data_IF_903437155735
#
_entry.id   IF_903437155735
#
_cell.length_a   1.000
_cell.length_b   1.000
_cell.length_c   1.000
_cell.angle_alpha   90.00
_cell.angle_beta   90.00
_cell.angle_gamma   90.00
#
_symmetry.space_group_name_H-M   'P 1'
#
loop_
_entity.id
_entity.type
_entity.pdbx_description
1 polymer ?
#
# COMPACT_ATOMS: atom_id res chain seq x y z
N UNK A 1 7.03 -1.75 -11.76
CA UNK A 1 7.82 -2.32 -10.93
C UNK A 1 9.53 -2.52 -11.70
N UNK A 2 10.21 -1.19 -10.74
CA UNK A 2 11.54 -1.20 -11.77
C UNK A 2 13.06 -2.76 -10.79
N UNK A 3 13.16 -2.95 -11.53
CA UNK A 3 13.92 -4.48 -11.37
C UNK A 3 15.50 -3.97 -11.60
N UNK A 4 16.30 -3.56 -10.07
CA UNK A 4 17.39 -3.40 -10.25
C UNK A 4 18.71 -4.41 -10.52
N UNK A 5 17.95 -5.80 -10.61
CA UNK A 5 19.45 -6.68 -11.39
C UNK A 5 19.79 -6.70 -12.75
N UNK A 6 19.18 -5.73 -13.71
CA UNK A 6 20.04 -5.13 -14.52
C UNK A 6 20.64 -4.19 -14.60
N UNK A 7 21.02 -3.70 -13.75
CA UNK A 7 21.62 -2.53 -12.96
C UNK A 7 22.49 -2.86 -11.87
N UNK A 8 23.03 -4.25 -11.61
CA UNK A 8 23.94 -4.82 -10.95
C UNK A 8 23.59 -4.96 -9.36
N UNK A 9 21.76 -4.71 -8.76
CA UNK A 9 21.91 -5.24 -7.67
C UNK A 9 20.34 -6.26 -7.64
N UNK A 10 21.09 -6.78 -8.20
CA UNK A 10 20.09 -8.23 -7.54
C UNK A 10 19.17 -8.58 -6.40
N UNK A 11 18.30 -8.64 -6.81
CA UNK A 11 17.22 -8.60 -5.67
C UNK A 11 16.62 -7.22 -4.78
N UNK A 12 17.01 -6.37 -5.45
CA UNK A 12 16.53 -4.96 -5.06
C UNK A 12 15.14 -4.37 -6.50
N UNK A 13 14.36 -4.38 -5.71
CA UNK A 13 12.96 -3.56 -6.84
C UNK A 13 12.78 -2.48 -5.83
N UNK A 14 11.91 -1.22 -6.83
CA UNK A 14 11.15 -0.58 -6.78
C UNK A 14 9.73 -0.28 -7.48
N UNK A 15 8.74 0.03 -6.63
CA UNK A 15 7.26 0.29 -7.16
C UNK A 15 6.97 1.96 -6.78
N UNK A 16 6.44 2.29 -7.21
CA UNK A 16 5.65 3.40 -7.08
C UNK A 16 4.01 3.49 -7.77
N UNK A 17 3.15 3.53 -7.19
CA UNK A 17 1.86 3.61 -8.01
C UNK A 17 1.14 4.71 -7.47
N UNK A 18 -0.70 5.11 -7.98
CA UNK A 18 -1.29 6.27 -8.29
C UNK A 18 -2.88 5.56 -7.87
N UNK A 19 -3.32 6.09 -6.74
CA UNK A 19 -5.32 5.60 -7.28
C UNK A 19 -5.33 6.59 -7.08
N UNK A 20 -6.95 6.65 -7.50
CA UNK A 20 -7.76 8.03 -7.42
C UNK A 20 -9.07 7.36 -7.51
N UNK A 21 -10.29 7.81 -6.50
CA UNK A 21 -11.90 7.53 -6.92
C UNK A 21 -12.49 8.83 -6.77
N UNK A 22 -13.59 8.63 -6.94
CA UNK A 22 -14.66 9.62 -6.97
C UNK A 22 -16.08 9.26 -7.22
N UNK A 23 -17.04 9.97 -7.35
CA UNK A 23 -18.37 9.87 -7.36
C UNK A 23 -19.21 9.20 -5.96
N UNK A 24 -18.40 9.11 -4.70
CA UNK A 24 -18.81 8.57 -3.98
C UNK A 24 -19.93 8.82 -2.83
N UNK A 25 -21.36 7.96 -3.74
CA UNK A 25 -22.43 8.95 -3.26
C UNK A 25 -22.97 7.66 -2.21
N UNK A 26 -23.44 7.58 -0.87
CA UNK A 26 -23.71 6.76 -0.17
C UNK A 26 -25.44 7.19 0.84
N UNK A 27 -25.50 8.63 -0.18
CA UNK A 27 -26.70 8.69 0.39
C UNK A 27 -28.24 8.36 -0.04
N UNK A 28 -28.27 7.37 -1.45
CA UNK A 28 -29.71 5.97 -1.42
C UNK A 28 -29.19 5.10 -0.36
N UNK A 29 -28.46 5.28 0.24
CA UNK A 29 -29.20 3.49 0.94
C UNK A 29 -29.69 3.41 1.96
N UNK A 30 -30.11 2.74 2.02
CA UNK A 30 -31.87 2.26 2.30
C UNK A 30 -31.95 0.79 3.59
N UNK A 31 -30.43 0.40 3.81
CA UNK A 31 -30.21 -0.96 4.72
C UNK A 31 -29.91 0.17 6.63
N UNK A 32 -29.88 -0.77 7.48
CA UNK A 32 -29.65 -0.42 8.87
C UNK A 32 -28.11 -0.92 9.08
N UNK A 33 -26.94 -1.29 8.19
CA UNK A 33 -25.75 -1.94 8.20
C UNK A 33 -24.96 -1.00 8.48
N UNK A 34 -24.90 0.14 7.72
CA UNK A 34 -23.89 1.07 6.96
C UNK A 34 -24.29 2.09 6.99
N UNK A 35 -25.11 2.68 8.06
CA UNK A 35 -25.60 4.20 8.02
C UNK A 35 -24.49 5.51 7.81
N UNK A 36 -23.14 5.08 8.85
CA UNK A 36 -22.32 6.10 8.26
C UNK A 36 -21.96 6.80 6.46
N UNK A 37 -22.34 5.68 5.57
CA UNK A 37 -22.21 5.99 4.57
C UNK A 37 -23.35 7.26 4.13
N UNK A 38 -24.44 7.27 4.62
CA UNK A 38 -25.69 8.31 4.49
C UNK A 38 -24.56 9.42 4.41
N UNK A 39 -23.41 10.09 4.69
CA UNK A 39 -23.00 11.32 4.90
C UNK A 39 -22.27 11.46 3.78
N UNK A 40 -22.20 10.43 2.76
CA UNK A 40 -21.25 10.56 1.26
C UNK A 40 -21.85 11.27 0.46
N UNK A 41 -21.64 12.23 -0.44
CA UNK A 41 -22.51 13.00 -1.30
C UNK A 41 -21.36 13.38 -2.24
N UNK A 42 -20.91 12.45 -3.32
CA UNK A 42 -19.96 13.27 -4.19
C UNK A 42 -18.34 12.97 -3.61
N UNK A 43 -18.10 11.95 -2.79
CA UNK A 43 -16.92 12.47 -2.31
C UNK A 43 -15.87 11.72 -2.88
N UNK A 44 -14.38 11.91 -2.56
CA UNK A 44 -13.23 11.67 -3.27
C UNK A 44 -11.74 11.59 -2.20
N UNK A 45 -11.51 10.77 -3.39
CA UNK A 45 -9.91 10.08 -2.70
C UNK A 45 -9.05 10.13 -3.40
N UNK A 46 -7.77 10.47 -2.92
CA UNK A 46 -6.18 9.35 -3.96
C UNK A 46 -4.93 9.10 -3.00
N UNK A 47 -5.15 8.37 -3.56
CA UNK A 47 -3.63 7.55 -2.56
C UNK A 47 -2.19 7.44 -3.61
N UNK A 48 -1.19 7.60 -3.49
CA UNK A 48 0.22 7.45 -3.71
C UNK A 48 0.71 6.45 -2.67
N UNK A 49 1.82 5.44 -3.57
CA UNK A 49 2.34 5.04 -2.79
C UNK A 49 3.84 4.52 -3.15
N UNK A 50 5.12 4.80 -2.25
CA UNK A 50 6.44 4.13 -2.85
C UNK A 50 6.45 3.06 -2.29
N UNK A 51 7.79 2.08 -2.83
CA UNK A 51 7.81 0.49 -2.06
C UNK A 51 8.93 0.27 -2.67
N UNK A 52 9.98 -0.61 -1.64
CA UNK A 52 10.72 -0.86 -2.14
C UNK A 52 11.19 -2.23 -1.57
N UNK A 53 11.74 -3.14 -2.19
CA UNK A 53 12.23 -4.24 -1.36
C UNK A 53 13.35 -5.13 -2.03
N UNK A 54 13.79 -5.84 -0.86
CA UNK A 54 15.36 -6.40 -1.10
C UNK A 54 15.66 -7.74 -0.68
N UNK A 55 15.52 -8.45 -1.53
CA UNK A 55 16.25 -10.33 -1.24
C UNK A 55 17.25 -10.26 -1.34
N UNK A 56 17.76 -10.68 -0.11
CA UNK A 56 19.40 -11.15 0.52
C UNK A 56 19.90 -12.38 -0.64
N UNK A 57 20.63 -12.31 -1.62
CA UNK A 57 20.86 -12.55 -2.57
C UNK A 57 21.96 -13.87 -2.16
N UNK A 58 23.06 -13.62 -1.30
CA UNK A 58 23.69 -15.05 -0.27
C UNK A 58 24.07 -14.87 0.75
N UNK A 59 24.58 -16.13 1.52
CA UNK A 59 24.86 -15.88 2.98
C UNK A 59 23.61 -16.59 3.94
N UNK A 60 24.44 -16.37 5.07
CA UNK A 60 23.50 -17.36 6.01
C UNK A 60 22.13 -16.76 6.39
N UNK A 61 21.66 -15.65 5.40
CA UNK A 61 20.41 -14.81 5.34
C UNK A 61 20.08 -14.69 4.57
N UNK A 62 20.68 -15.85 3.36
CA UNK A 62 20.03 -15.52 2.07
C UNK A 62 18.35 -15.93 1.74
N UNK A 63 17.63 -15.58 0.85
CA UNK A 63 16.24 -15.55 0.98
C UNK A 63 15.13 -14.59 1.45
N UNK A 64 16.41 -13.98 2.77
CA UNK A 64 15.58 -12.90 4.15
C UNK A 64 14.94 -11.64 3.06
N UNK A 65 13.80 -11.58 2.77
CA UNK A 65 12.89 -10.41 1.99
C UNK A 65 12.46 -9.35 3.11
N UNK A 66 13.00 -8.20 2.85
CA UNK A 66 12.74 -6.72 3.74
C UNK A 66 11.96 -6.14 2.56
N UNK A 67 10.99 -5.15 2.86
CA UNK A 67 10.45 -4.36 1.92
C UNK A 67 9.64 -3.16 2.74
N UNK A 68 9.86 -2.82 2.25
CA UNK A 68 9.75 -1.24 2.92
C UNK A 68 8.68 -0.21 2.16
N UNK A 69 7.31 0.09 2.64
CA UNK A 69 6.45 0.97 2.18
C UNK A 69 6.42 1.90 2.92
N UNK A 70 6.25 3.45 1.77
CA UNK A 70 5.34 4.63 2.39
C UNK A 70 3.98 4.50 1.58
N UNK A 71 2.89 4.61 2.04
CA UNK A 71 1.43 5.41 1.38
C UNK A 71 1.22 6.50 1.77
N UNK A 72 0.65 7.50 1.36
CA UNK A 72 0.04 8.73 1.73
C UNK A 72 -1.47 8.30 1.05
N UNK A 73 -2.56 8.77 1.63
CA UNK A 73 -4.06 8.35 1.54
C UNK A 73 -4.83 10.28 1.98
N UNK A 74 -5.58 10.64 0.89
CA UNK A 74 -6.20 11.97 0.84
C UNK A 74 -7.46 11.86 0.83
N UNK A 75 -8.30 12.33 1.62
CA UNK A 75 -9.98 11.92 1.41
C UNK A 75 -10.46 13.59 1.18
N UNK A 76 -11.82 13.77 0.83
CA UNK A 76 -12.79 14.75 1.26
C UNK A 76 -13.28 14.38 2.74
N UNK A 77 -14.55 15.14 2.94
CA UNK A 77 -14.53 15.16 4.66
C UNK A 77 -14.94 13.42 4.80
N UNK A 78 -16.18 12.89 4.15
CA UNK A 78 -16.83 11.97 4.34
C UNK A 78 -16.59 10.83 4.00
N UNK A 79 -15.35 11.14 3.33
CA UNK A 79 -14.63 9.30 2.67
C UNK A 79 -14.21 8.58 3.67
N UNK A 80 -14.65 7.39 3.82
CA UNK A 80 -14.34 6.37 4.96
C UNK A 80 -13.21 6.43 5.66
N UNK A 81 -12.29 6.38 4.53
CA UNK A 81 -11.06 6.23 5.11
C UNK A 81 -9.87 7.28 5.96
N UNK A 82 -10.49 8.05 5.16
CA UNK A 82 -9.93 9.30 5.80
C UNK A 82 -8.49 9.69 5.10
N UNK A 83 -7.62 10.52 6.23
CA UNK A 83 -6.56 11.12 5.56
C UNK A 83 -4.99 9.90 6.25
N UNK A 84 -4.46 9.29 5.77
CA UNK A 84 -2.94 8.55 5.67
C UNK A 84 -1.78 8.91 5.85
N UNK A 85 -1.61 8.88 6.79
CA UNK A 85 0.20 8.68 6.03
C UNK A 85 0.78 7.80 6.36
N UNK A 86 1.06 6.24 5.95
CA UNK A 86 1.29 5.05 6.90
C UNK A 86 2.90 4.62 5.69
N UNK A 87 3.62 4.20 6.82
CA UNK A 87 5.01 3.70 6.34
C UNK A 87 5.04 2.25 7.34
N UNK A 88 5.33 1.16 6.31
CA UNK A 88 5.12 -0.03 6.76
C UNK A 88 7.22 -0.90 6.10
N UNK A 89 7.29 -1.33 7.61
CA UNK A 89 8.60 -2.16 7.13
C UNK A 89 8.12 -3.65 7.42
N UNK A 90 8.70 -4.78 6.22
CA UNK A 90 8.31 -5.96 6.96
C UNK A 90 9.40 -6.74 6.19
N UNK A 91 10.01 -7.77 7.42
CA UNK A 91 11.52 -8.47 7.42
C UNK A 91 10.76 -10.12 7.54
N UNK A 92 10.97 -10.48 6.05
CA UNK A 92 10.56 -12.40 6.32
C UNK A 92 11.89 -13.02 6.10
N UNK A 93 12.42 -13.86 7.24
CA UNK A 93 13.68 -14.57 7.48
C UNK A 93 13.43 -16.00 7.03
N UNK A 94 13.77 -16.52 6.43
CA UNK A 94 13.07 -18.15 5.87
C UNK A 94 14.55 -18.89 6.61
N UNK A 95 13.87 -19.87 7.21
CA UNK A 95 15.27 -20.85 7.63
C UNK A 95 14.48 -22.23 7.49
N UNK A 96 15.83 -23.09 6.80
CA UNK A 96 15.54 -24.39 6.70
C UNK A 96 16.20 -25.15 7.67
N UNK A 97 15.30 -25.87 8.62
CA UNK A 97 15.36 -26.56 9.78
C UNK A 97 15.58 -28.03 9.32
N UNK A 98 15.86 -28.70 8.59
CA UNK A 98 15.51 -29.67 8.08
C UNK A 98 16.42 -30.29 6.45
#
# INVERSE_FOLDING_TARGET
>A
MLNMAEYGVPGLKFNIYQARGWDIDGTHYRGTGYTDVLAMDGETHYEYGIGSSYSVQSGPLKATAIRATYTTHRASENQADGNINEFRLVTTIPFNIL
#
